data_IF_185124799511
#
_entry.id   IF_185124799511
#
_cell.length_a   1.000
_cell.length_b   1.000
_cell.length_c   1.000
_cell.angle_alpha   90.00
_cell.angle_beta   90.00
_cell.angle_gamma   90.00
#
_symmetry.space_group_name_H-M   'P 1'
#
loop_
_entity.id
_entity.type
_entity.pdbx_description
1 polymer ?
#
# COMPACT_ATOMS: atom_id res chain seq x y z
N UNK A 1 -15.95 36.94 0.46
CA UNK A 1 -14.94 35.82 -0.19
C UNK A 1 -15.85 34.90 -0.55
N UNK A 2 -15.20 34.39 -1.66
CA UNK A 2 -16.03 33.06 -2.45
C UNK A 2 -14.80 32.30 -2.33
N UNK A 3 -15.61 31.13 -1.13
CA UNK A 3 -14.90 29.72 -1.00
C UNK A 3 -14.81 28.93 -2.00
N UNK A 4 -14.09 29.13 -2.78
CA UNK A 4 -13.78 28.16 -3.74
C UNK A 4 -13.78 26.87 -3.54
N UNK A 5 -14.67 25.93 -3.76
CA UNK A 5 -15.10 24.43 -3.45
C UNK A 5 -14.34 23.77 -5.09
N UNK A 6 -12.47 23.59 -4.61
CA UNK A 6 -12.39 22.92 -5.39
C UNK A 6 -13.01 21.64 -5.71
N UNK A 7 -14.32 21.83 -6.87
CA UNK A 7 -14.19 20.38 -7.26
C UNK A 7 -13.42 19.26 -6.92
N UNK A 8 -13.68 18.41 -6.11
CA UNK A 8 -12.97 17.00 -5.93
C UNK A 8 -12.75 15.79 -6.87
N UNK A 9 -11.86 16.25 -8.33
CA UNK A 9 -12.11 15.06 -9.21
C UNK A 9 -12.08 13.53 -7.95
N UNK A 10 -13.32 13.05 -9.24
CA UNK A 10 -13.16 11.49 -8.16
C UNK A 10 -11.73 10.77 -9.26
N UNK A 11 -10.44 11.07 -8.88
CA UNK A 11 -9.67 10.35 -9.35
C UNK A 11 -8.91 9.22 -8.75
N UNK A 12 -8.87 8.47 -9.36
CA UNK A 12 -8.34 7.30 -8.54
C UNK A 12 -6.84 7.47 -7.93
N UNK A 13 -6.02 7.96 -8.73
CA UNK A 13 -5.02 8.72 -8.60
C UNK A 13 -5.18 10.42 -7.64
N UNK A 14 -4.38 9.83 -6.15
CA UNK A 14 -4.50 11.08 -5.41
C UNK A 14 -3.51 12.66 -6.49
N UNK A 15 -4.37 13.50 -5.85
CA UNK A 15 -3.79 14.86 -6.28
C UNK A 15 -2.90 15.17 -5.35
N UNK A 16 -1.52 15.43 -4.78
CA UNK A 16 -1.09 15.59 -3.96
C UNK A 16 -0.35 17.21 -3.97
N UNK A 17 -0.67 18.20 -3.41
CA UNK A 17 -0.77 19.35 -3.68
C UNK A 17 0.12 19.86 -2.29
N UNK A 18 -0.11 19.05 -1.55
CA UNK A 18 0.43 19.79 0.29
C UNK A 18 1.30 18.60 0.63
N UNK A 19 1.84 18.71 1.45
CA UNK A 19 2.36 17.69 2.67
C UNK A 19 1.44 17.12 3.54
N UNK A 20 0.30 17.44 3.66
CA UNK A 20 -0.80 16.61 4.82
C UNK A 20 -1.21 15.59 3.07
N UNK A 21 -1.53 15.81 2.10
CA UNK A 21 -1.82 15.17 1.32
C UNK A 21 -1.15 14.05 0.74
N UNK A 22 0.33 14.20 1.05
CA UNK A 22 1.05 13.24 0.81
C UNK A 22 0.97 12.16 1.88
N UNK A 23 0.91 12.42 3.26
CA UNK A 23 1.00 11.59 3.94
C UNK A 23 -0.69 10.92 4.36
N UNK A 24 -1.50 11.70 3.55
CA UNK A 24 -2.82 10.59 3.19
C UNK A 24 -2.61 9.71 2.37
N UNK A 25 -1.89 9.77 1.12
CA UNK A 25 -2.07 9.05 0.51
C UNK A 25 -0.93 7.84 0.67
N UNK A 26 0.09 8.03 1.43
CA UNK A 26 0.65 6.73 2.45
C UNK A 26 -0.06 6.21 3.19
N UNK A 27 -1.10 7.23 3.90
CA UNK A 27 -1.84 6.16 5.01
C UNK A 27 -2.61 5.24 4.44
N UNK A 28 -3.53 5.80 3.11
CA UNK A 28 -4.14 4.73 1.87
C UNK A 28 -3.06 3.68 1.95
N UNK A 29 -2.36 4.14 1.22
CA UNK A 29 -1.10 2.43 0.93
C UNK A 29 -1.32 1.75 2.09
N UNK A 30 -0.83 1.92 3.49
CA UNK A 30 -0.84 1.14 4.53
C UNK A 30 -1.91 0.45 5.07
N UNK A 31 -3.08 1.09 4.67
CA UNK A 31 -4.68 0.59 5.07
C UNK A 31 -4.47 0.07 4.27
N UNK A 32 -4.14 -0.06 2.74
CA UNK A 32 -4.33 -1.42 1.60
C UNK A 32 -3.22 -2.48 2.10
N UNK A 33 -2.35 -2.19 2.54
CA UNK A 33 -1.01 -3.50 2.93
C UNK A 33 -1.91 -4.18 4.18
N UNK A 34 -2.75 -3.47 5.11
CA UNK A 34 -2.96 -4.15 6.54
C UNK A 34 -4.17 -4.68 5.83
N UNK A 35 -4.94 -4.58 5.10
CA UNK A 35 -6.38 -5.35 3.68
C UNK A 35 -5.46 -6.52 3.59
N UNK A 36 -4.76 -6.50 2.82
CA UNK A 36 -3.94 -7.70 2.12
C UNK A 36 -3.52 -8.51 3.21
N UNK A 37 -3.04 -8.10 4.42
CA UNK A 37 -2.43 -8.68 5.51
C UNK A 37 -3.67 -9.74 6.14
N UNK A 38 -4.86 -8.91 6.18
CA UNK A 38 -5.50 -9.43 6.82
C UNK A 38 -6.68 -10.74 6.07
N UNK A 39 -6.32 -10.19 5.07
CA UNK A 39 -6.87 -11.43 3.77
C UNK A 39 -6.29 -12.63 4.01
N UNK A 40 -5.13 -12.48 3.62
CA UNK A 40 -3.78 -13.55 3.37
C UNK A 40 -3.84 -14.60 5.10
N UNK A 41 -4.06 -13.74 6.04
CA UNK A 41 -4.02 -14.39 7.33
C UNK A 41 -5.22 -14.85 7.63
N UNK A 42 -6.16 -14.38 7.01
CA UNK A 42 -7.25 -15.18 7.15
C UNK A 42 -7.99 -16.59 6.47
N UNK A 43 -7.39 -16.50 5.15
CA UNK A 43 -7.33 -17.43 4.06
C UNK A 43 -6.51 -18.64 4.37
N UNK A 44 -5.65 -17.95 5.58
CA UNK A 44 -4.28 -19.10 5.92
C UNK A 44 -4.66 -19.83 7.14
N UNK A 45 -5.25 -19.07 7.81
CA UNK A 45 -6.26 -19.82 9.22
C UNK A 45 -7.37 -20.45 8.77
N UNK A 46 -8.17 -20.18 7.49
CA UNK A 46 -9.30 -20.80 6.87
C UNK A 46 -8.61 -22.61 6.50
N UNK A 47 -7.83 -22.57 5.67
CA UNK A 47 -7.50 -23.28 4.99
C UNK A 47 -6.69 -24.26 6.27
N UNK A 48 -6.12 -23.62 6.95
CA UNK A 48 -5.52 -24.67 8.12
C UNK A 48 -6.51 -25.45 9.34
N UNK A 49 -7.60 -24.95 9.55
CA UNK A 49 -8.64 -25.41 10.12
C UNK A 49 -10.02 -25.93 9.21
N UNK A 50 -10.03 -26.20 8.46
CA UNK A 50 -10.82 -26.70 7.09
C UNK A 50 -10.33 -27.76 6.46
N UNK A 51 -8.76 -28.02 6.17
CA UNK A 51 -8.48 -28.61 4.71
C UNK A 51 -6.99 -29.10 5.49
N UNK A 52 -6.36 -29.77 6.85
CA UNK A 52 -5.37 -29.65 7.33
C UNK A 52 -4.80 -31.01 6.40
N UNK A 53 -4.91 -31.39 6.13
CA UNK A 53 -3.90 -32.56 4.67
C UNK A 53 -3.96 -31.88 3.85
N UNK A 54 -4.31 -30.78 3.12
CA UNK A 54 -4.38 -29.94 1.90
C UNK A 54 -3.14 -29.15 2.23
N UNK A 55 -3.18 -28.66 3.50
CA UNK A 55 -1.92 -27.43 3.84
C UNK A 55 -0.85 -28.04 4.17
N UNK A 56 -0.36 -29.56 4.75
CA UNK A 56 0.25 -29.96 4.80
C UNK A 56 1.20 -30.47 3.04
N UNK A 57 0.43 -31.05 2.21
CA UNK A 57 0.33 -31.33 0.57
C UNK A 57 0.96 -30.03 0.03
N UNK A 58 0.62 -29.21 0.55
CA UNK A 58 0.88 -27.81 -1.02
C UNK A 58 1.67 -26.56 0.23
N UNK A 59 2.02 -26.69 1.53
CA UNK A 59 2.42 -25.77 2.49
C UNK A 59 1.71 -24.38 1.91
N UNK A 60 0.80 -24.15 1.26
CA UNK A 60 0.29 -23.03 1.44
C UNK A 60 -0.07 -22.29 2.48
N UNK A 61 -0.43 -23.45 3.32
CA UNK A 61 -1.06 -22.14 4.32
C UNK A 61 -0.19 -21.18 4.96
N UNK A 62 0.91 -21.94 5.23
CA UNK A 62 2.36 -21.09 5.86
C UNK A 62 2.40 -20.04 5.14
N UNK A 63 2.65 -20.00 3.66
CA UNK A 63 3.37 -19.48 2.96
C UNK A 63 2.31 -17.78 2.87
N UNK A 64 0.62 -18.60 2.73
CA UNK A 64 -0.36 -17.03 3.03
C UNK A 64 -0.30 -16.72 4.51
N UNK A 65 -0.29 -17.21 5.23
CA UNK A 65 0.60 -16.62 6.54
C UNK A 65 1.36 -16.08 6.80
N UNK A 66 2.19 -16.18 6.28
CA UNK A 66 4.24 -15.56 6.17
C UNK A 66 3.41 -14.46 5.50
N UNK A 67 3.13 -14.46 4.11
CA UNK A 67 2.73 -13.49 3.12
C UNK A 67 1.84 -12.33 4.14
N UNK A 68 0.93 -12.50 4.63
CA UNK A 68 0.12 -11.92 5.65
C UNK A 68 0.91 -10.56 6.96
N UNK A 69 2.09 -11.62 7.39
CA UNK A 69 2.76 -11.30 8.30
C UNK A 69 3.89 -9.77 7.42
N UNK A 70 4.12 -10.50 6.77
CA UNK A 70 5.03 -9.48 5.59
C UNK A 70 4.25 -8.11 5.29
N UNK A 71 2.85 -8.79 4.76
CA UNK A 71 2.32 -7.01 4.40
C UNK A 71 2.06 -6.21 5.91
N UNK A 72 1.85 -6.81 6.75
CA UNK A 72 1.28 -6.82 8.67
C UNK A 72 2.80 -5.32 8.47
N UNK A 73 3.45 -5.79 8.03
CA UNK A 73 5.18 -5.59 8.62
C UNK A 73 5.11 -4.24 7.74
N UNK A 74 5.19 -4.40 6.29
CA UNK A 74 4.97 -3.63 5.41
C UNK A 74 3.69 -2.16 5.81
N UNK A 75 3.21 -2.36 5.36
CA UNK A 75 1.91 -1.75 6.58
C UNK A 75 2.60 -0.63 7.75
N UNK A 76 3.13 -1.25 8.43
CA UNK A 76 3.95 -0.35 9.71
C UNK A 76 4.66 0.19 9.29
N UNK A 77 5.74 -0.08 7.92
CA UNK A 77 6.62 0.89 7.46
C UNK A 77 6.04 1.96 6.53
N UNK A 78 5.07 2.02 5.99
CA UNK A 78 4.11 2.73 5.45
C UNK A 78 3.66 3.77 6.31
N UNK A 79 2.93 3.41 7.07
CA UNK A 79 2.74 3.85 8.50
C UNK A 79 3.46 5.00 9.12
N UNK A 80 4.78 4.67 8.98
CA UNK A 80 5.62 5.03 9.85
C UNK A 80 6.39 6.36 8.62
N UNK A 81 5.86 6.82 7.11
CA UNK A 81 5.83 7.55 6.24
C UNK A 81 7.50 7.02 5.69
N UNK A 82 7.77 5.93 5.49
CA UNK A 82 8.92 4.89 5.14
C UNK A 82 8.68 4.48 3.66
N UNK A 83 9.96 5.29 2.54
CA UNK A 83 9.85 5.57 1.11
C UNK A 83 10.03 3.82 0.60
N UNK A 84 11.44 3.22 1.60
CA UNK A 84 11.16 1.95 1.31
C UNK A 84 10.35 0.66 1.03
N UNK A 85 9.30 1.17 2.68
CA UNK A 85 8.49 0.34 2.74
C UNK A 85 7.22 0.63 1.79
N UNK A 86 6.84 1.80 1.20
CA UNK A 86 6.24 1.68 0.26
C UNK A 86 6.61 1.29 -1.37
N UNK A 87 7.65 1.55 -1.60
CA UNK A 87 8.18 0.67 -2.68
C UNK A 87 8.21 -0.57 -2.73
N UNK A 88 8.37 -1.22 -1.61
CA UNK A 88 8.84 -2.64 -1.36
C UNK A 88 7.21 -3.18 -0.77
N UNK A 89 6.25 -2.85 -0.59
CA UNK A 89 4.69 -3.25 -0.73
C UNK A 89 3.73 -3.21 -2.35
N UNK A 90 4.93 -2.56 -2.84
CA UNK A 90 3.67 -2.10 -4.65
C UNK A 90 4.58 -3.28 -5.17
N UNK A 91 5.79 -3.22 -4.95
CA UNK A 91 6.73 -4.59 -5.81
C UNK A 91 6.07 -6.08 -5.47
N UNK A 92 6.33 -6.14 -4.20
CA UNK A 92 6.10 -7.67 -3.38
C UNK A 92 4.79 -7.85 -3.88
N UNK A 93 3.42 -6.61 -3.67
CA UNK A 93 2.11 -7.10 -4.45
C UNK A 93 1.63 -7.34 -5.65
N UNK A 94 2.86 -6.55 -6.70
CA UNK A 94 2.34 -6.81 -7.80
C UNK A 94 2.91 -8.42 -8.27
N UNK A 95 4.62 -8.79 -7.77
CA UNK A 95 5.13 -10.12 -7.54
C UNK A 95 3.87 -11.11 -7.69
N UNK A 96 3.42 -10.93 -6.29
CA UNK A 96 2.38 -11.94 -5.57
C UNK A 96 1.62 -11.83 -7.03
N UNK A 97 0.45 -11.01 -7.48
CA UNK A 97 -0.87 -11.01 -8.01
C UNK A 97 0.12 -11.53 -9.64
N UNK A 98 0.92 -10.86 -10.35
CA UNK A 98 1.65 -11.87 -11.62
C UNK A 98 1.72 -13.37 -11.22
N UNK A 99 2.60 -14.07 -9.94
CA UNK A 99 2.48 -15.65 -9.63
C UNK A 99 1.01 -16.10 -9.54
N UNK A 100 0.44 -15.33 -8.42
CA UNK A 100 -1.12 -15.85 -8.24
C UNK A 100 -1.88 -15.87 -9.90
N UNK A 101 -1.83 -15.20 -10.83
CA UNK A 101 -2.37 -15.22 -12.40
C UNK A 101 -2.29 -16.19 -12.61
N UNK A 102 -0.99 -16.36 -13.19
CA UNK A 102 0.04 -17.24 -13.78
C UNK A 102 -0.10 -18.69 -13.32
N UNK A 103 -0.03 -19.10 -11.72
CA UNK A 103 -0.27 -20.28 -11.46
C UNK A 103 -2.05 -20.66 -11.44
N UNK A 104 -3.04 -20.04 -11.23
CA UNK A 104 -4.03 -19.99 -10.86
C UNK A 104 -5.39 -18.87 -11.49
N UNK A 105 -5.44 -19.57 -12.68
CA UNK A 105 -6.10 -18.57 -13.75
C UNK A 105 -7.62 -18.28 -13.51
N UNK A 106 -8.22 -19.02 -12.39
CA UNK A 106 -9.28 -19.17 -11.83
C UNK A 106 -9.70 -18.10 -10.63
N UNK A 107 -8.34 -17.12 -10.10
CA UNK A 107 -8.19 -16.41 -9.07
C UNK A 107 -8.67 -15.11 -9.93
N UNK A 108 -8.67 -14.24 -11.48
CA UNK A 108 -9.16 -13.77 -11.98
C UNK A 108 -10.63 -12.75 -11.19
N UNK A 109 -11.47 -13.84 -10.60
CA UNK A 109 -12.91 -13.26 -10.05
C UNK A 109 -12.42 -12.41 -8.62
N UNK A 110 -11.00 -12.21 -8.32
CA UNK A 110 -10.52 -11.01 -7.56
C UNK A 110 -9.79 -9.63 -8.61
N UNK A 111 -9.70 -9.27 -9.53
CA UNK A 111 -8.93 -8.79 -10.00
C UNK A 111 -9.20 -7.26 -9.87
N UNK A 112 -10.68 -6.98 -9.30
CA UNK A 112 -11.19 -5.77 -9.38
C UNK A 112 -10.77 -5.15 -7.61
N UNK A 113 -10.57 -5.76 -6.91
CA UNK A 113 -10.20 -6.18 -5.57
C UNK A 113 -8.81 -5.74 -5.90
N UNK A 114 -8.38 -6.44 -6.74
CA UNK A 114 -6.33 -6.39 -6.68
C UNK A 114 -6.26 -5.69 -7.48
N UNK A 115 -6.63 -4.89 -8.35
CA UNK A 115 -6.21 -3.62 -8.84
C UNK A 115 -6.60 -2.06 -7.88
N UNK A 116 -8.06 -2.20 -7.24
CA UNK A 116 -7.97 -1.06 -6.45
C UNK A 116 -6.93 -1.02 -5.41
N UNK A 117 -6.78 -1.92 -4.66
CA UNK A 117 -5.07 -2.41 -3.49
C UNK A 117 -4.22 -1.88 -4.42
N UNK A 118 -4.06 -2.04 -5.78
CA UNK A 118 -2.52 -1.46 -6.08
C UNK A 118 -2.68 -0.18 -6.62
N UNK A 119 -3.69 0.47 -6.91
CA UNK A 119 -3.89 1.95 -6.97
C UNK A 119 -3.46 2.81 -5.46
N UNK A 120 -4.08 1.98 -4.73
CA UNK A 120 -3.60 2.17 -3.02
C UNK A 120 -2.12 2.53 -2.96
N UNK A 121 -1.61 1.36 -3.20
CA UNK A 121 -0.28 0.91 -3.00
C UNK A 121 1.07 2.20 -3.65
N UNK A 122 0.20 2.21 -5.04
CA UNK A 122 0.83 3.43 -6.06
C UNK A 122 0.86 4.59 -5.70
N UNK A 123 -0.45 5.05 -5.02
CA UNK A 123 -1.25 6.18 -4.44
C UNK A 123 0.25 6.71 -2.69
N UNK A 124 0.36 5.73 -1.91
CA UNK A 124 0.84 4.83 -1.32
C UNK A 124 3.13 5.64 -1.61
N UNK A 125 3.10 4.99 -2.72
CA UNK A 125 4.27 5.29 -3.48
C UNK A 125 4.60 6.69 -3.76
N UNK A 126 3.24 7.02 -4.57
CA UNK A 126 3.59 8.78 -5.08
C UNK A 126 3.15 9.59 -3.79
N UNK A 127 2.78 9.57 -2.71
CA UNK A 127 2.75 10.26 -1.46
C UNK A 127 4.20 10.14 -0.58
N UNK A 128 4.83 9.13 -0.80
CA UNK A 128 6.21 9.06 -0.20
C UNK A 128 7.00 9.95 -1.21
N UNK A 129 6.90 9.97 -2.29
CA UNK A 129 8.21 10.51 -3.19
C UNK A 129 8.19 12.30 -3.03
N UNK A 130 6.34 12.61 -2.98
CA UNK A 130 6.12 13.89 -2.58
C UNK A 130 6.53 14.63 -1.11
N UNK A 131 6.54 13.79 -0.13
CA UNK A 131 7.39 14.15 1.19
C UNK A 131 8.75 14.08 1.26
N UNK A 132 9.06 13.46 0.44
CA UNK A 132 10.41 13.41 0.10
C UNK A 132 10.89 14.92 -0.77
N UNK A 133 10.28 14.92 -1.31
CA UNK A 133 10.49 16.62 -2.71
C UNK A 133 9.79 17.63 -1.15
N UNK A 134 8.96 17.41 -0.73
CA UNK A 134 9.04 18.87 0.47
C UNK A 134 9.88 18.90 1.17
N UNK A 135 10.84 17.83 1.98
CA UNK A 135 11.75 17.95 2.80
C UNK A 135 12.83 18.38 2.23
N UNK A 136 13.01 18.02 0.87
CA UNK A 136 14.42 18.54 0.21
C UNK A 136 13.86 20.42 0.22
N UNK A 137 13.21 20.80 -0.06
CA UNK A 137 12.42 22.16 -0.24
C UNK A 137 12.88 23.03 1.04
N UNK A 138 12.13 22.22 2.20
CA UNK A 138 12.17 22.71 3.55
C UNK A 138 13.61 23.17 3.60
N UNK A 139 14.68 21.83 3.51
CA UNK A 139 16.10 21.90 4.03
C UNK A 139 16.76 23.34 2.93
N UNK A 140 16.30 23.56 1.76
CA UNK A 140 17.19 24.44 0.96
C UNK A 140 16.54 25.52 0.81
N UNK A 141 15.47 25.94 1.60
CA UNK A 141 14.71 27.57 1.89
C UNK A 141 15.90 27.93 2.70
N UNK A 142 16.55 29.19 2.38
CA UNK A 142 17.54 29.99 2.89
C UNK A 142 16.94 30.84 4.57
N UNK A 143 17.18 30.24 5.19
CA UNK A 143 17.31 30.46 6.57
C UNK A 143 17.11 32.32 6.67
N UNK A 144 15.84 33.02 6.49
CA UNK A 144 15.44 34.42 6.71
C UNK A 144 16.32 34.75 6.89
N UNK A 145 17.41 35.84 6.35
CA UNK A 145 17.96 37.17 7.22
C UNK A 145 16.79 37.91 7.57
N UNK A 146 16.69 37.59 8.95
CA UNK A 146 15.63 38.21 9.59
C UNK A 146 16.62 39.68 9.42
N UNK A 147 15.99 40.59 9.02
CA UNK A 147 16.18 41.90 8.79
C UNK A 147 16.16 42.97 9.75
N UNK A 148 17.48 43.16 10.70
CA UNK A 148 17.90 43.76 11.60
C UNK A 148 16.95 45.38 10.91
#
# INVERSE_FOLDING_TARGET
>A
MARNSSYKSSSWIADIGNRADAQQAMKGGAVAAWIVAAINIAIGAYILFTSPDAARTFGITGAAIFDGVCFGIIGIFIWRYSFIGAWFGLVLFTLEKIYQWVAQPKALLGIFVAVALWFAFLNGVRGAMALRRFKREEVSAPVGTEAT
#
